data_IF_010259233717
#
_entry.id   IF_010259233717
#
_cell.length_a   1.000
_cell.length_b   1.000
_cell.length_c   1.000
_cell.angle_alpha   90.00
_cell.angle_beta   90.00
_cell.angle_gamma   90.00
#
_symmetry.space_group_name_H-M   'P 1'
#
loop_
_entity.id
_entity.type
_entity.pdbx_description
1 polymer ?
#
# COMPACT_ATOMS: atom_id res chain seq x y z
N UNK A 1 36.28 29.68 20.39
CA UNK A 1 35.67 28.68 20.71
C UNK A 1 34.40 28.61 20.70
N UNK A 2 33.77 28.82 19.25
CA UNK A 2 33.27 27.66 18.33
C UNK A 2 32.40 26.63 18.81
N UNK A 3 31.09 26.67 18.81
CA UNK A 3 30.21 26.87 17.83
C UNK A 3 28.45 26.82 18.21
N UNK A 4 27.78 27.46 18.41
CA UNK A 4 26.47 26.99 18.15
C UNK A 4 25.56 26.14 17.07
N UNK A 5 24.87 25.37 17.99
CA UNK A 5 24.23 24.64 16.41
C UNK A 5 22.97 24.91 16.28
N UNK A 6 23.38 25.44 14.76
CA UNK A 6 22.42 26.17 14.06
C UNK A 6 20.70 25.32 14.20
N UNK A 7 19.86 25.64 14.42
CA UNK A 7 18.49 24.95 13.65
C UNK A 7 18.08 25.33 13.05
N UNK A 8 18.18 24.60 11.51
CA UNK A 8 17.65 24.68 10.41
C UNK A 8 16.03 24.34 9.97
N UNK A 9 15.43 25.69 10.14
CA UNK A 9 14.03 25.55 9.99
C UNK A 9 13.80 25.66 8.35
N UNK A 10 13.34 24.08 8.58
CA UNK A 10 12.15 23.70 7.18
C UNK A 10 11.97 25.45 6.22
N UNK A 11 11.96 24.61 4.72
CA UNK A 11 11.14 25.49 4.00
C UNK A 11 9.72 25.38 4.11
N UNK A 12 9.28 26.63 3.95
CA UNK A 12 7.82 27.36 4.51
C UNK A 12 7.41 27.74 2.93
N UNK A 13 6.48 26.67 2.61
CA UNK A 13 5.63 26.03 1.24
C UNK A 13 4.38 26.94 1.25
N UNK A 14 3.70 27.25 0.11
CA UNK A 14 2.53 27.82 -0.14
C UNK A 14 1.73 26.98 -0.77
N UNK A 15 0.87 26.04 -0.67
CA UNK A 15 -0.22 25.44 -1.67
C UNK A 15 -0.97 26.06 -2.78
N UNK A 16 -0.96 25.76 -3.46
CA UNK A 16 -1.53 26.00 -4.54
C UNK A 16 -3.18 26.61 -4.02
N UNK A 17 -3.79 26.55 -2.71
CA UNK A 17 -4.90 26.72 -2.37
C UNK A 17 -4.47 28.08 -1.27
N UNK A 18 -3.26 28.65 -1.10
CA UNK A 18 -2.99 29.43 -0.56
C UNK A 18 -2.96 28.95 1.29
N UNK A 19 -2.42 27.91 1.35
CA UNK A 19 -2.39 27.43 2.63
C UNK A 19 -1.10 27.26 2.60
N UNK A 20 -0.76 27.26 3.82
CA UNK A 20 0.98 27.40 4.54
C UNK A 20 1.59 25.47 5.13
N UNK A 21 2.27 25.46 4.29
CA UNK A 21 2.35 23.58 4.31
C UNK A 21 4.21 24.30 5.10
N UNK A 22 4.03 23.13 6.42
CA UNK A 22 5.01 22.67 7.17
C UNK A 22 5.80 21.66 6.99
N UNK A 23 6.70 21.35 6.38
CA UNK A 23 7.87 20.04 6.43
C UNK A 23 8.40 19.77 7.67
N UNK A 24 8.14 18.62 8.69
CA UNK A 24 8.99 19.00 9.78
C UNK A 24 9.58 17.76 9.49
N UNK A 25 10.89 17.53 9.79
CA UNK A 25 12.12 16.38 9.92
C UNK A 25 11.34 15.71 11.07
N UNK A 26 11.88 13.94 11.76
CA UNK A 26 11.84 13.34 12.44
C UNK A 26 12.38 13.97 13.42
N UNK A 27 13.42 14.28 13.55
CA UNK A 27 14.56 14.14 14.69
C UNK A 27 13.91 15.54 15.64
N UNK A 28 13.15 16.22 15.63
CA UNK A 28 12.90 16.93 16.49
C UNK A 28 11.12 16.64 16.89
N UNK A 29 10.79 16.15 18.33
CA UNK A 29 9.24 16.06 18.43
C UNK A 29 9.69 16.49 20.12
N UNK A 30 10.11 17.16 20.25
CA UNK A 30 10.61 17.85 22.07
C UNK A 30 9.42 19.79 22.03
N UNK A 31 8.59 19.91 22.59
CA UNK A 31 8.01 20.95 23.33
C UNK A 31 7.59 22.05 21.42
N UNK A 32 6.77 22.41 21.53
CA UNK A 32 5.60 23.81 22.16
C UNK A 32 4.54 23.55 21.66
N UNK A 33 3.76 23.52 23.15
CA UNK A 33 2.26 24.15 23.05
C UNK A 33 2.24 25.62 23.11
N UNK A 34 2.51 26.29 21.49
CA UNK A 34 1.84 27.86 21.56
C UNK A 34 0.80 28.11 21.04
N UNK A 35 0.27 28.90 21.41
CA UNK A 35 -1.08 28.89 21.24
C UNK A 35 -1.44 30.06 20.04
N UNK A 36 -1.40 28.93 18.79
CA UNK A 36 -1.95 30.19 17.75
C UNK A 36 -2.93 29.07 16.82
N UNK A 37 -3.71 30.22 16.54
CA UNK A 37 -5.06 29.73 15.73
C UNK A 37 -5.07 28.30 14.55
N UNK A 38 -5.49 27.44 15.13
CA UNK A 38 -4.86 26.14 14.41
C UNK A 38 -6.67 25.99 13.60
N UNK A 39 -6.35 26.58 12.57
CA UNK A 39 -7.92 26.70 11.47
C UNK A 39 -7.71 25.63 9.64
N UNK A 40 -5.74 25.69 9.60
CA UNK A 40 -5.54 25.80 8.46
C UNK A 40 -4.25 25.26 7.63
N UNK A 41 -3.49 24.56 8.79
CA UNK A 41 -1.99 23.61 8.71
C UNK A 41 -2.23 22.37 8.16
N UNK A 42 -1.71 22.25 7.25
CA UNK A 42 -1.76 21.00 6.27
C UNK A 42 -0.38 20.85 6.26
N UNK A 43 -0.04 19.05 7.49
CA UNK A 43 1.63 18.88 8.25
C UNK A 43 1.53 17.32 7.29
N UNK A 44 2.85 17.92 5.98
CA UNK A 44 3.29 16.62 5.03
C UNK A 44 4.49 15.78 6.04
N UNK A 45 4.34 15.09 6.43
CA UNK A 45 5.22 14.12 6.65
C UNK A 45 5.89 13.23 5.30
N UNK A 46 7.30 13.91 4.88
CA UNK A 46 7.86 13.69 3.97
C UNK A 46 8.66 11.61 4.99
N UNK A 47 7.81 10.93 5.04
CA UNK A 47 8.49 9.66 5.65
C UNK A 47 9.54 8.79 4.52
N UNK A 48 10.62 9.25 4.27
CA UNK A 48 11.85 8.12 4.16
C UNK A 48 12.59 7.93 5.53
N UNK A 49 12.05 6.72 5.90
CA UNK A 49 13.31 6.24 6.84
C UNK A 49 12.28 5.45 8.09
N UNK A 50 12.95 3.87 8.15
CA UNK A 50 12.40 3.00 9.04
C UNK A 50 12.50 3.50 10.25
N UNK A 51 10.77 3.73 10.85
CA UNK A 51 10.79 3.26 12.40
C UNK A 51 9.89 2.29 12.72
N UNK A 52 10.53 1.80 13.56
CA UNK A 52 9.90 0.74 14.44
C UNK A 52 8.60 0.89 15.38
N UNK A 53 7.27 0.77 14.27
CA UNK A 53 6.09 1.44 15.08
C UNK A 53 5.68 -0.34 15.79
N UNK A 54 6.12 -0.65 17.26
CA UNK A 54 5.73 -0.90 18.30
C UNK A 54 4.30 -1.04 17.97
N UNK A 55 3.47 -1.30 17.26
CA UNK A 55 2.06 -1.66 17.45
C UNK A 55 1.92 -2.69 17.34
N UNK A 56 0.87 -3.49 17.53
CA UNK A 56 0.71 -4.74 18.13
C UNK A 56 0.23 -5.42 16.62
N UNK A 57 -0.17 -4.43 15.84
CA UNK A 57 0.10 -5.05 14.22
C UNK A 57 0.97 -5.83 13.55
N UNK A 58 2.20 -5.95 14.02
CA UNK A 58 3.79 -5.94 13.73
C UNK A 58 3.58 -8.15 12.98
N UNK A 59 2.46 -8.83 14.18
CA UNK A 59 2.64 -9.66 13.59
C UNK A 59 2.53 -10.46 12.36
N UNK A 60 2.35 -9.97 11.45
CA UNK A 60 1.99 -10.66 9.80
C UNK A 60 3.00 -9.74 9.26
N UNK A 61 4.61 -9.73 9.21
CA UNK A 61 5.44 -9.14 8.14
C UNK A 61 4.85 -10.42 7.26
N UNK A 62 3.73 -10.28 6.36
CA UNK A 62 3.72 -11.10 5.16
C UNK A 62 4.93 -10.51 4.12
N UNK A 63 5.96 -11.53 4.06
CA UNK A 63 6.54 -11.39 3.18
C UNK A 63 6.25 -11.07 1.60
N UNK A 64 6.83 -10.34 1.02
CA UNK A 64 6.03 -10.05 -0.44
C UNK A 64 6.46 -11.07 -1.75
N UNK A 65 5.94 -11.71 -2.18
CA UNK A 65 6.06 -12.61 -3.27
C UNK A 65 5.84 -12.19 -4.31
N UNK A 66 6.45 -12.84 -5.67
CA UNK A 66 6.33 -12.95 -6.37
C UNK A 66 5.67 -14.16 -7.63
N UNK A 67 3.99 -13.48 -7.18
CA UNK A 67 2.80 -14.42 -7.69
C UNK A 67 2.37 -14.33 -9.37
N UNK A 68 2.36 -15.82 -9.96
CA UNK A 68 2.08 -15.92 -11.22
C UNK A 68 0.46 -15.36 -11.26
N UNK A 69 0.14 -14.60 -12.37
CA UNK A 69 -0.83 -14.21 -12.75
C UNK A 69 -2.45 -15.09 -12.81
N UNK A 70 -1.86 -16.24 -13.28
CA UNK A 70 -2.34 -17.34 -13.93
C UNK A 70 -2.79 -17.89 -12.56
N UNK A 71 -2.34 -18.39 -11.55
CA UNK A 71 -2.74 -19.11 -10.51
C UNK A 71 -3.53 -18.33 -9.30
N UNK A 72 -3.92 -17.00 -9.72
CA UNK A 72 -4.55 -15.96 -8.69
C UNK A 72 -6.42 -16.11 -9.38
N UNK A 73 -6.84 -16.27 -8.80
CA UNK A 73 -8.65 -16.46 -8.76
C UNK A 73 -8.88 -15.02 -8.58
N UNK A 74 -9.81 -14.24 -9.08
CA UNK A 74 -10.74 -13.24 -8.53
C UNK A 74 -12.42 -13.30 -9.12
N UNK A 75 -12.88 -13.80 -8.03
CA UNK A 75 -14.14 -14.37 -7.68
C UNK A 75 -15.17 -12.90 -8.38
N UNK A 76 -14.82 -11.46 -7.96
CA UNK A 76 -15.85 -10.54 -8.15
C UNK A 76 -15.45 -10.11 -9.87
N UNK A 77 -15.95 -10.00 -10.70
CA UNK A 77 -15.79 -9.37 -12.01
C UNK A 77 -15.69 -7.93 -11.61
N UNK A 78 -14.86 -6.96 -12.40
CA UNK A 78 -14.54 -6.00 -12.27
C UNK A 78 -15.52 -5.15 -13.99
N UNK A 79 -16.63 -4.56 -13.33
CA UNK A 79 -17.41 -3.78 -14.25
C UNK A 79 -16.51 -2.69 -15.31
N UNK A 80 -16.09 -1.73 -14.87
CA UNK A 80 -15.54 -0.42 -14.70
C UNK A 80 -13.83 -0.36 -14.42
N UNK A 81 -12.81 0.50 -14.62
CA UNK A 81 -11.10 0.72 -14.45
C UNK A 81 -11.45 2.03 -14.50
N UNK A 82 -10.88 2.52 -13.22
CA UNK A 82 -10.20 4.50 -13.61
C UNK A 82 -8.31 4.13 -14.21
N UNK A 83 -9.40 4.93 -15.62
CA UNK A 83 -8.34 5.07 -16.81
C UNK A 83 -6.96 5.55 -16.15
N UNK A 84 -7.30 6.82 -15.72
CA UNK A 84 -6.13 7.47 -15.29
C UNK A 84 -5.14 6.73 -14.21
N UNK A 85 -5.94 6.24 -13.14
CA UNK A 85 -5.24 5.36 -12.03
C UNK A 85 -4.64 4.48 -12.72
N UNK A 86 -5.01 3.66 -13.96
CA UNK A 86 -4.69 2.27 -14.02
C UNK A 86 -3.04 2.58 -15.27
N UNK A 87 -3.09 4.25 -15.75
CA UNK A 87 -2.05 4.48 -16.54
C UNK A 87 -1.12 4.72 -15.64
N UNK A 88 -1.14 5.79 -14.23
CA UNK A 88 -0.32 6.05 -13.35
C UNK A 88 0.29 4.98 -12.67
N UNK A 89 -0.38 3.72 -12.67
CA UNK A 89 0.08 2.55 -12.33
C UNK A 89 0.80 2.36 -13.35
N UNK A 90 0.87 2.04 -14.94
CA UNK A 90 1.62 1.33 -15.63
C UNK A 90 2.85 2.31 -15.98
N UNK A 91 2.61 3.22 -15.92
CA UNK A 91 4.20 4.48 -15.77
C UNK A 91 5.30 3.79 -14.32
N UNK A 92 4.27 4.05 -13.38
CA UNK A 92 5.12 3.44 -12.12
C UNK A 92 5.61 2.08 -12.23
N UNK A 93 5.50 1.06 -13.20
CA UNK A 93 5.54 -0.04 -13.40
C UNK A 93 6.86 -0.62 -14.74
N UNK A 94 6.51 0.48 -15.56
CA UNK A 94 7.70 1.03 -16.96
C UNK A 94 8.80 1.04 -16.46
N UNK A 95 8.73 1.91 -15.50
CA UNK A 95 10.13 2.57 -14.92
C UNK A 95 10.84 1.74 -13.87
N UNK A 96 12.14 1.13 -13.72
CA UNK A 96 12.38 0.31 -12.73
C UNK A 96 12.94 0.73 -11.70
N UNK A 97 13.29 1.78 -11.63
CA UNK A 97 13.27 2.54 -10.56
C UNK A 97 12.03 3.25 -9.37
N UNK A 98 10.85 2.97 -9.87
CA UNK A 98 9.85 3.21 -9.34
C UNK A 98 8.65 2.23 -9.16
N UNK A 99 8.67 0.96 -9.78
CA UNK A 99 8.54 -0.07 -9.89
C UNK A 99 8.19 -0.44 -8.49
N UNK A 100 9.25 -0.48 -7.07
CA UNK A 100 8.81 -0.62 -5.99
C UNK A 100 7.94 0.33 -5.37
N UNK A 101 7.26 1.56 -5.73
CA UNK A 101 6.51 2.39 -5.47
C UNK A 101 5.11 1.58 -4.91
N UNK A 102 4.72 1.08 -6.36
CA UNK A 102 3.73 0.68 -6.43
C UNK A 102 2.79 -0.54 -5.39
N UNK A 103 2.77 -0.55 -4.50
CA UNK A 103 1.83 -1.37 -3.41
C UNK A 103 1.69 -2.51 -3.71
N UNK A 104 2.52 -3.86 -2.76
CA UNK A 104 1.76 -4.97 -3.36
C UNK A 104 0.49 -5.41 -3.46
N UNK A 105 -0.06 -6.53 -4.06
CA UNK A 105 -1.59 -6.67 -3.75
C UNK A 105 -1.60 -7.78 -2.69
N UNK A 106 -2.73 -7.72 -1.79
CA UNK A 106 -3.23 -8.86 -0.72
C UNK A 106 -3.97 -9.92 -1.49
N UNK A 107 -3.22 -11.07 -1.55
CA UNK A 107 -3.68 -12.70 -1.77
C UNK A 107 -3.92 -13.03 -0.48
N UNK A 108 -5.12 -13.79 -0.89
CA UNK A 108 -5.61 -14.53 0.18
C UNK A 108 -5.24 -16.48 -0.34
N UNK A 109 -4.73 -17.01 0.45
CA UNK A 109 -3.98 -18.15 0.36
C UNK A 109 -4.93 -19.09 1.83
N UNK A 110 -5.06 -19.45 0.44
CA UNK A 110 -6.46 -21.01 1.32
C UNK A 110 -5.48 -22.15 1.29
N UNK A 111 -5.61 -23.02 2.02
CA UNK A 111 -5.42 -24.40 1.60
C UNK A 111 -6.62 -25.24 2.22
N UNK A 112 -7.09 -25.75 0.59
CA UNK A 112 -7.98 -26.72 0.47
C UNK A 112 -8.19 -28.07 1.51
N UNK A 113 -8.98 -28.95 1.37
CA UNK A 113 -8.83 -30.45 2.61
C UNK A 113 -8.41 -31.23 1.97
N UNK A 114 -8.01 -31.39 0.98
CA UNK A 114 -6.76 -32.72 0.06
C UNK A 114 -5.54 -31.75 0.04
N UNK A 115 -5.46 -30.47 0.96
CA UNK A 115 -3.84 -29.84 0.85
C UNK A 115 -3.51 -28.58 -0.26
N UNK A 116 -4.53 -29.08 -1.38
CA UNK A 116 -4.27 -27.92 -2.17
C UNK A 116 -4.24 -26.38 -1.85
N UNK A 117 -3.28 -25.99 -2.49
CA UNK A 117 -3.36 -24.08 -2.62
C UNK A 117 -4.15 -23.35 -3.20
N UNK A 118 -4.80 -22.52 -2.82
CA UNK A 118 -5.90 -21.56 -3.77
C UNK A 118 -5.11 -20.25 -3.64
N UNK A 119 -5.71 -19.75 -4.54
CA UNK A 119 -5.09 -17.74 -4.36
C UNK A 119 -6.19 -17.37 -4.88
N UNK A 120 -6.56 -16.30 -3.99
CA UNK A 120 -7.86 -15.54 -3.86
C UNK A 120 -7.34 -14.07 -3.82
N UNK A 121 -7.90 -13.07 -5.24
CA UNK A 121 -7.53 -11.67 -5.06
C UNK A 121 -9.15 -11.15 -5.11
N UNK A 122 -9.42 -10.29 -4.01
CA UNK A 122 -10.76 -9.43 -3.84
C UNK A 122 -10.31 -7.89 -4.38
N UNK A 123 -9.67 -7.59 -3.69
CA UNK A 123 -8.70 -6.23 -4.21
C UNK A 123 -7.66 -5.73 -5.10
N UNK A 124 -7.17 -4.81 -5.29
CA UNK A 124 -5.84 -4.02 -6.08
C UNK A 124 -6.46 -4.39 -7.98
N UNK A 125 -7.30 -4.41 -8.31
CA UNK A 125 -8.16 -4.33 -9.32
C UNK A 125 -7.47 -3.35 -10.18
N UNK A 126 -6.97 -2.60 -10.20
CA UNK A 126 -6.21 -1.34 -11.15
C UNK A 126 -4.85 -1.76 -11.26
N UNK A 127 -3.93 -2.40 -10.07
CA UNK A 127 -2.67 -3.17 -10.39
C UNK A 127 -3.00 -4.19 -11.23
N UNK A 128 -4.08 -5.13 -10.87
CA UNK A 128 -4.20 -6.34 -11.90
C UNK A 128 -3.70 -5.76 -13.01
N UNK A 129 -4.94 -4.97 -13.86
CA UNK A 129 -5.27 -4.02 -14.94
C UNK A 129 -3.69 -3.94 -15.54
N UNK A 130 -3.18 -3.15 -14.54
CA UNK A 130 -2.01 -2.30 -15.33
C UNK A 130 -0.99 -3.81 -15.34
N UNK A 131 -0.56 -4.83 -14.96
CA UNK A 131 -0.62 -6.06 -15.21
C UNK A 131 -0.16 -6.64 -16.18
N UNK A 132 -1.74 -6.83 -16.62
CA UNK A 132 -2.38 -7.43 -17.87
C UNK A 132 -2.04 -6.55 -18.75
N UNK A 133 -2.41 -5.72 -18.71
CA UNK A 133 -1.75 -4.42 -20.25
C UNK A 133 -0.24 -4.35 -20.55
N UNK A 134 0.57 -4.69 -19.51
CA UNK A 134 1.91 -4.51 -19.48
C UNK A 134 2.35 -5.93 -20.15
N UNK A 135 1.44 -7.12 -20.16
CA UNK A 135 2.02 -8.11 -20.50
C UNK A 135 3.13 -9.42 -19.30
N UNK A 136 2.81 -8.37 -18.55
CA UNK A 136 3.27 -9.13 -17.25
C UNK A 136 2.89 -10.56 -16.86
N UNK A 137 3.79 -11.43 -16.37
CA UNK A 137 3.22 -12.79 -16.04
C UNK A 137 3.33 -12.89 -14.16
N UNK A 138 3.60 -12.48 -13.77
CA UNK A 138 4.24 -12.00 -12.33
C UNK A 138 3.66 -10.98 -11.60
N UNK A 139 3.04 -10.67 -10.13
CA UNK A 139 2.72 -9.67 -9.51
C UNK A 139 3.22 -9.69 -7.77
N UNK A 140 3.58 -8.33 -8.05
CA UNK A 140 4.04 -8.37 -6.32
C UNK A 140 2.80 -8.39 -5.35
N UNK A 141 2.92 -9.94 -4.25
CA UNK A 141 1.71 -9.83 -3.88
C UNK A 141 2.09 -10.14 -2.34
N UNK A 142 1.12 -10.13 -1.16
CA UNK A 142 1.19 -10.42 -0.18
C UNK A 142 0.22 -11.86 0.22
N UNK A 143 0.87 -12.88 0.58
CA UNK A 143 0.28 -14.12 0.71
C UNK A 143 -0.27 -13.88 2.27
N UNK A 144 -1.45 -14.23 2.25
CA UNK A 144 -2.23 -13.78 3.78
C UNK A 144 -2.90 -15.31 4.05
N UNK A 145 -1.96 -15.87 4.75
CA UNK A 145 -3.15 -17.50 5.06
C UNK A 145 -4.35 -16.92 6.45
N UNK A 146 -5.47 -17.95 5.25
CA UNK A 146 -6.51 -17.60 5.98
C UNK A 146 -7.24 -19.02 5.62
N UNK A 147 -8.27 -19.04 6.79
CA UNK A 147 -9.08 -20.22 6.64
C UNK A 147 -9.86 -20.02 5.45
N UNK A 148 -10.52 -21.34 5.12
CA UNK A 148 -11.88 -21.35 3.80
C UNK A 148 -12.61 -20.91 4.10
N UNK A 149 -13.25 -20.51 5.43
CA UNK A 149 -14.43 -19.86 6.10
C UNK A 149 -14.44 -18.68 5.94
N UNK A 150 -13.30 -17.63 5.86
CA UNK A 150 -12.54 -16.39 5.47
C UNK A 150 -13.55 -16.38 4.05
N UNK A 151 -13.58 -16.82 3.24
CA UNK A 151 -13.72 -16.90 1.71
C UNK A 151 -15.08 -16.87 1.79
N UNK A 152 -16.00 -17.29 2.75
CA UNK A 152 -17.91 -17.35 2.25
C UNK A 152 -18.07 -16.01 3.26
N UNK A 153 -17.20 -15.30 3.79
CA UNK A 153 -17.38 -13.45 3.92
C UNK A 153 -17.45 -13.09 2.66
N UNK A 154 -16.88 -13.41 1.80
CA UNK A 154 -16.78 -12.53 0.46
C UNK A 154 -18.01 -12.82 -0.75
N UNK A 155 -17.75 -14.67 -0.64
CA UNK A 155 -18.57 -15.63 -1.83
C UNK A 155 -20.01 -15.63 -1.05
N UNK A 156 -20.11 -15.77 -0.10
CA UNK A 156 -21.45 -16.14 0.33
C UNK A 156 -21.90 -17.56 -0.10
N UNK A 157 -22.96 -17.50 -0.28
CA UNK A 157 -23.70 -18.59 -0.49
C UNK A 157 -22.78 -19.44 -2.07
N UNK A 158 -22.00 -18.77 -2.78
CA UNK A 158 -21.17 -18.91 -4.12
C UNK A 158 -19.70 -19.60 -3.20
N UNK A 159 -19.51 -19.92 -2.04
CA UNK A 159 -17.97 -20.59 -2.39
C UNK A 159 -18.10 -21.84 -2.37
N UNK A 160 -16.79 -21.68 -3.40
CA UNK A 160 -16.52 -23.21 -3.97
C UNK A 160 -15.93 -24.41 -2.46
N UNK A 161 -16.23 -25.66 -2.47
CA UNK A 161 -15.39 -26.51 -1.86
C UNK A 161 -14.50 -26.73 -2.24
N UNK A 162 -13.52 -26.04 -1.31
CA UNK A 162 -11.87 -26.39 -1.78
C UNK A 162 -11.17 -27.64 -1.48
N UNK A 163 -11.13 -28.49 -2.64
CA UNK A 163 -10.70 -29.33 -2.15
C UNK A 163 -8.45 -29.34 -2.30
#
# INVERSE_FOLDING_TARGET
SVEMAEAEVVAEGVDASGKTVLYLNFSSLAATAGQANMQNVVIVNSSCGNANISSVHGANISKVHEVPLDEITRPIPVAHYDEDKVRGIVELLENPNTKDQVAPVDILWIKGSEGGNHYYAFGGNHRFEAHYRLGCTTIRAKLIRSAPAVLSLYLGGSTPDLK
#
